data_IF_565437906300
#
_entry.id   IF_565437906300
#
_cell.length_a   1.000
_cell.length_b   1.000
_cell.length_c   1.000
_cell.angle_alpha   90.00
_cell.angle_beta   90.00
_cell.angle_gamma   90.00
#
_symmetry.space_group_name_H-M   'P 1'
#
loop_
_entity.id
_entity.type
_entity.pdbx_description
1 polymer ?
#
# COMPACT_ATOMS: atom_id res chain seq x y z
N UNK A 1 -34.82 -21.84 -12.04
CA UNK A 1 -34.50 -21.47 -10.92
C UNK A 1 -34.70 -20.19 -10.85
N UNK A 2 -35.42 -19.65 -9.64
CA UNK A 2 -35.94 -17.91 -9.15
C UNK A 2 -34.66 -17.22 -8.83
N UNK A 3 -34.39 -16.51 -9.42
CA UNK A 3 -33.19 -15.74 -9.06
C UNK A 3 -33.31 -14.67 -7.88
N UNK A 4 -33.07 -14.90 -6.71
CA UNK A 4 -33.70 -14.39 -5.44
C UNK A 4 -32.97 -13.01 -5.07
N UNK A 5 -31.54 -12.30 -5.87
CA UNK A 5 -30.62 -11.82 -5.84
C UNK A 5 -31.31 -10.64 -6.51
N UNK A 6 -31.90 -10.63 -7.88
CA UNK A 6 -32.81 -9.62 -8.65
C UNK A 6 -33.92 -9.46 -8.20
N UNK A 7 -35.09 -9.99 -7.03
CA UNK A 7 -35.96 -9.68 -6.52
C UNK A 7 -35.57 -8.80 -5.85
N UNK A 8 -37.04 -7.60 -6.36
CA UNK A 8 -37.01 -5.92 -4.83
C UNK A 8 -36.74 -6.36 -3.47
N UNK A 9 -35.86 -5.02 -2.87
CA UNK A 9 -36.00 -4.96 -1.64
C UNK A 9 -37.02 -4.01 -1.43
N UNK A 10 -37.38 -3.55 -0.34
CA UNK A 10 -38.24 -2.62 -0.10
C UNK A 10 -37.89 -1.52 1.17
N UNK A 11 -36.63 -2.33 1.80
CA UNK A 11 -36.49 -1.02 2.95
C UNK A 11 -35.84 0.37 2.42
N UNK A 12 -35.34 0.44 1.53
CA UNK A 12 -35.11 1.36 0.46
C UNK A 12 -33.72 1.84 1.34
N UNK A 13 -32.60 1.11 1.10
CA UNK A 13 -31.46 1.40 1.76
C UNK A 13 -30.34 0.90 0.76
N UNK A 14 -29.40 2.02 0.50
CA UNK A 14 -28.69 1.60 -0.23
C UNK A 14 -27.20 0.90 0.39
N UNK A 15 -26.80 -0.20 -0.36
CA UNK A 15 -25.30 -0.58 0.57
C UNK A 15 -24.35 -0.31 -0.26
N UNK A 16 -23.88 0.79 -0.03
CA UNK A 16 -22.27 1.24 -0.63
C UNK A 16 -21.23 0.51 -1.11
N UNK A 17 -20.79 -0.78 -0.16
CA UNK A 17 -19.98 -1.95 -0.75
C UNK A 17 -20.28 -3.04 -0.16
N UNK A 18 -20.29 -4.18 -1.03
CA UNK A 18 -20.71 -5.53 -1.11
C UNK A 18 -20.36 -6.36 -1.78
N UNK A 19 -19.44 -7.70 -1.66
CA UNK A 19 -18.62 -8.36 -2.65
C UNK A 19 -17.90 -9.13 -1.85
N UNK A 20 -17.20 -9.92 -2.41
CA UNK A 20 -16.13 -10.52 -1.82
C UNK A 20 -14.47 -10.11 -1.45
N UNK A 21 -14.21 -10.80 -0.01
CA UNK A 21 -13.23 -10.33 0.57
C UNK A 21 -12.05 -11.68 0.71
N UNK A 22 -10.55 -11.34 0.63
CA UNK A 22 -9.93 -12.54 1.26
C UNK A 22 -9.84 -13.15 0.27
N UNK A 23 -9.89 -13.24 -1.25
CA UNK A 23 -9.34 -13.94 -2.22
C UNK A 23 -7.49 -14.22 -2.53
N UNK A 24 -7.01 -15.49 -2.29
CA UNK A 24 -6.18 -15.58 -2.72
C UNK A 24 -5.56 -15.57 -4.17
N UNK A 25 -5.58 -14.52 -4.71
CA UNK A 25 -4.47 -15.14 -6.17
C UNK A 25 -3.51 -14.47 -6.41
N UNK A 26 -2.81 -16.05 -7.63
CA UNK A 26 -1.15 -15.04 -7.55
C UNK A 26 -1.35 -13.79 -8.95
N UNK A 27 -0.74 -13.05 -8.89
CA UNK A 27 -0.36 -11.89 -10.00
C UNK A 27 1.20 -11.93 -9.94
N UNK A 28 1.71 -11.25 -11.01
CA UNK A 28 3.24 -11.24 -11.34
C UNK A 28 3.12 -9.29 -11.35
N UNK A 29 3.90 -8.78 -10.66
CA UNK A 29 4.55 -7.51 -10.38
C UNK A 29 5.74 -7.10 -11.13
N UNK A 30 5.76 -5.77 -11.73
CA UNK A 30 7.35 -5.13 -11.81
C UNK A 30 8.36 -5.26 -11.02
N UNK A 31 9.56 -5.20 -11.34
CA UNK A 31 10.72 -5.52 -10.16
C UNK A 31 11.85 -5.09 -11.39
N UNK A 32 12.54 -3.80 -10.71
CA UNK A 32 13.47 -2.75 -10.79
C UNK A 32 14.49 -3.87 -11.76
N UNK A 33 14.65 -4.86 -10.66
CA UNK A 33 16.52 -5.29 -11.07
C UNK A 33 15.79 -6.59 -11.55
N UNK A 34 14.45 -7.41 -11.63
CA UNK A 34 14.70 -9.00 -11.90
C UNK A 34 13.52 -8.70 -13.19
N UNK A 35 13.07 -7.64 -13.79
CA UNK A 35 11.86 -7.76 -14.60
C UNK A 35 10.39 -7.79 -13.88
N UNK A 36 10.27 -8.84 -12.99
CA UNK A 36 8.89 -9.05 -12.46
C UNK A 36 9.24 -10.29 -11.32
N UNK A 37 8.31 -9.98 -10.50
CA UNK A 37 8.00 -11.30 -9.42
C UNK A 37 6.88 -11.47 -9.50
N UNK A 38 6.48 -12.97 -9.23
CA UNK A 38 5.43 -13.91 -9.09
C UNK A 38 5.20 -13.96 -7.61
N UNK A 39 3.66 -13.07 -7.77
CA UNK A 39 3.29 -12.73 -6.26
C UNK A 39 2.19 -13.52 -5.39
N UNK A 40 1.77 -14.12 -4.20
CA UNK A 40 0.34 -14.15 -4.18
C UNK A 40 0.12 -13.19 -3.33
N UNK A 41 -1.27 -12.73 -4.07
CA UNK A 41 -2.03 -11.34 -3.22
C UNK A 41 -3.17 -12.14 -2.96
N UNK A 42 -3.41 -10.99 -2.09
CA UNK A 42 -5.37 -10.93 -1.31
C UNK A 42 -6.01 -10.00 -2.09
N UNK A 43 -7.23 -10.49 -2.52
CA UNK A 43 -7.99 -9.49 -3.13
C UNK A 43 -9.69 -9.60 -2.87
N UNK A 44 -9.57 -7.77 -2.06
CA UNK A 44 -11.17 -7.61 -2.03
C UNK A 44 -11.51 -6.47 -2.47
N UNK A 45 -12.97 -7.43 -3.50
CA UNK A 45 -13.88 -6.95 -4.71
C UNK A 45 -15.52 -6.47 -4.12
N UNK A 46 -15.66 -5.55 -4.15
CA UNK A 46 -16.61 -4.74 -4.19
C UNK A 46 -17.51 -3.90 -5.44
N UNK A 47 -18.97 -3.72 -5.25
CA UNK A 47 -19.64 -3.14 -5.88
C UNK A 47 -20.65 -2.14 -4.77
N UNK A 48 -20.90 -1.04 -5.69
CA UNK A 48 -22.42 -0.94 -4.57
C UNK A 48 -23.57 -1.63 -5.55
N UNK A 49 -24.72 -1.56 -4.61
CA UNK A 49 -25.86 -2.17 -4.64
C UNK A 49 -26.94 -0.89 -4.06
N UNK A 50 -27.61 -0.78 -5.50
CA UNK A 50 -29.03 0.15 -5.28
C UNK A 50 -30.39 -0.68 -4.56
N UNK A 51 -30.60 -0.01 -3.65
CA UNK A 51 -31.74 -0.28 -3.11
C UNK A 51 -32.86 -1.22 -3.77
N UNK A 52 -33.16 -1.33 -4.66
CA UNK A 52 -34.01 -2.09 -5.53
C UNK A 52 -33.65 -3.58 -5.51
N UNK A 53 -32.77 -4.00 -5.53
CA UNK A 53 -31.69 -4.77 -5.77
C UNK A 53 -31.90 -5.84 -4.14
N UNK A 54 -32.59 -6.89 -4.20
CA UNK A 54 -32.24 -7.77 -2.87
C UNK A 54 -30.39 -8.37 -2.46
N UNK A 55 -29.91 -8.38 -3.58
CA UNK A 55 -28.75 -8.89 -3.13
C UNK A 55 -27.63 -8.90 -4.46
N UNK A 56 -26.57 -8.84 -4.70
CA UNK A 56 -25.35 -8.95 -5.74
C UNK A 56 -24.75 -10.51 -5.79
N UNK A 57 -24.37 -10.79 -7.07
CA UNK A 57 -24.64 -12.30 -7.70
C UNK A 57 -22.95 -12.45 -7.01
N UNK A 58 -22.46 -13.46 -6.09
CA UNK A 58 -21.43 -13.16 -5.62
C UNK A 58 -20.05 -14.00 -6.77
N UNK A 59 -20.77 -14.68 -7.35
CA UNK A 59 -19.94 -15.57 -8.12
C UNK A 59 -19.09 -14.82 -9.17
N UNK A 60 -19.88 -13.86 -9.62
CA UNK A 60 -19.77 -13.14 -10.88
C UNK A 60 -18.12 -12.30 -10.83
N UNK A 61 -17.86 -12.31 -9.31
CA UNK A 61 -16.79 -11.36 -9.19
C UNK A 61 -15.41 -12.13 -9.23
N UNK A 62 -15.48 -13.26 -8.79
CA UNK A 62 -14.26 -14.72 -8.88
C UNK A 62 -14.19 -15.17 -10.42
N UNK A 63 -15.55 -14.85 -11.53
CA UNK A 63 -15.80 -15.54 -12.70
C UNK A 63 -14.88 -14.14 -13.58
N UNK A 64 -14.76 -12.99 -13.19
CA UNK A 64 -14.54 -11.74 -13.84
C UNK A 64 -12.37 -12.02 -13.59
N UNK A 65 -12.34 -11.99 -12.41
CA UNK A 65 -10.96 -12.34 -11.64
C UNK A 65 -10.22 -13.56 -12.42
N UNK A 66 -11.23 -14.55 -12.78
CA UNK A 66 -10.31 -16.01 -13.54
C UNK A 66 -9.85 -15.14 -15.30
N UNK A 67 -11.16 -14.97 -15.65
CA UNK A 67 -10.78 -14.06 -16.88
C UNK A 67 -9.28 -13.71 -17.29
N UNK A 68 -9.12 -13.04 -16.25
CA UNK A 68 -7.50 -11.93 -16.17
C UNK A 68 -6.88 -13.04 -15.78
N UNK A 69 -6.83 -14.12 -15.37
CA UNK A 69 -5.63 -15.06 -15.15
C UNK A 69 -4.62 -14.52 -15.20
N UNK A 70 -3.19 -14.72 -15.03
CA UNK A 70 -2.31 -13.90 -15.26
C UNK A 70 -1.84 -12.95 -16.28
N UNK A 71 -2.80 -12.06 -16.72
CA UNK A 71 -3.18 -10.84 -16.93
C UNK A 71 -3.06 -9.74 -15.84
N UNK A 72 -3.22 -9.76 -14.66
CA UNK A 72 -3.36 -9.03 -13.55
C UNK A 72 -2.19 -7.99 -13.32
N UNK A 73 -2.23 -6.50 -14.32
CA UNK A 73 -1.43 -5.80 -13.32
C UNK A 73 -1.99 -4.45 -13.59
N UNK A 74 -0.99 -3.50 -13.62
CA UNK A 74 -1.88 -1.98 -13.22
C UNK A 74 -2.50 -1.32 -14.69
N UNK A 75 -2.00 -1.90 -16.02
CA UNK A 75 -2.86 -1.53 -17.06
C UNK A 75 -4.43 -2.44 -17.52
N UNK A 76 -4.35 -3.76 -16.55
CA UNK A 76 -6.00 -4.30 -16.76
C UNK A 76 -6.30 -3.84 -15.54
N UNK A 77 -6.20 -2.88 -14.52
CA UNK A 77 -6.94 -3.15 -13.22
C UNK A 77 -7.95 -2.31 -13.14
N UNK A 78 -8.06 -1.25 -14.21
CA UNK A 78 -9.46 -0.50 -14.83
C UNK A 78 -10.05 -1.37 -15.49
N UNK A 79 -9.66 -2.51 -16.59
CA UNK A 79 -10.84 -3.26 -17.12
C UNK A 79 -11.40 -4.38 -16.49
N UNK A 80 -10.60 -4.66 -15.25
CA UNK A 80 -11.11 -5.61 -14.59
C UNK A 80 -12.33 -4.77 -13.68
N UNK A 81 -11.97 -3.23 -12.91
CA UNK A 81 -12.98 -3.16 -12.66
C UNK A 81 -14.55 -2.60 -13.39
N UNK A 82 -14.32 -2.04 -14.67
CA UNK A 82 -15.08 -1.92 -15.79
C UNK A 82 -16.15 -2.55 -16.14
N UNK A 83 -15.19 -4.43 -16.11
CA UNK A 83 -15.69 -5.44 -16.73
C UNK A 83 -16.72 -5.69 -15.37
N UNK A 84 -16.15 -5.79 -13.66
CA UNK A 84 -17.10 -6.05 -12.50
C UNK A 84 -18.42 -4.96 -12.56
N UNK A 85 -18.27 -3.85 -12.82
CA UNK A 85 -19.13 -2.94 -12.85
C UNK A 85 -20.18 -3.03 -13.80
N UNK A 86 -19.55 -3.11 -15.16
CA UNK A 86 -20.50 -3.67 -16.01
C UNK A 86 -21.77 -5.22 -16.03
N UNK A 87 -20.63 -6.43 -15.61
CA UNK A 87 -21.30 -7.46 -15.48
C UNK A 87 -22.04 -7.65 -13.74
N UNK A 88 -22.01 -6.68 -12.76
CA UNK A 88 -22.82 -6.63 -11.84
C UNK A 88 -24.04 -5.61 -11.96
N UNK A 89 -24.05 -4.68 -12.89
CA UNK A 89 -24.66 -3.60 -13.30
C UNK A 89 -25.08 -2.61 -12.31
N UNK A 90 -23.64 -2.08 -11.58
CA UNK A 90 -23.53 -1.33 -10.31
C UNK A 90 -22.65 0.06 -11.00
N UNK A 91 -23.12 1.31 -10.28
CA UNK A 91 -22.77 2.18 -10.59
C UNK A 91 -21.10 2.80 -10.32
N UNK A 92 -20.27 1.30 -9.21
CA UNK A 92 -19.56 1.81 -9.01
C UNK A 92 -18.59 0.24 -8.47
N UNK A 93 -17.71 0.00 -9.15
CA UNK A 93 -16.52 -1.10 -8.55
C UNK A 93 -15.09 -0.62 -7.83
N UNK A 94 -14.84 -1.73 -6.64
CA UNK A 94 -13.85 -1.04 -5.82
C UNK A 94 -12.93 -2.57 -6.14
N UNK A 95 -11.83 -2.47 -5.83
CA UNK A 95 -11.34 -3.76 -6.21
C UNK A 95 -9.84 -2.94 -5.02
N UNK A 96 -9.24 -3.76 -4.16
CA UNK A 96 -8.14 -3.61 -3.54
C UNK A 96 -7.05 -5.09 -3.82
N UNK A 97 -5.92 -4.59 -4.03
CA UNK A 97 -4.38 -6.18 -3.85
C UNK A 97 -4.15 -5.72 -3.02
N UNK A 98 -3.46 -7.14 -2.33
CA UNK A 98 -2.46 -6.95 -1.19
C UNK A 98 -1.58 -7.60 -1.93
N UNK A 99 -0.33 -7.15 -1.40
CA UNK A 99 0.75 -8.72 -1.74
C UNK A 99 2.28 -8.42 -1.41
N UNK A 100 2.81 -9.21 -0.61
CA UNK A 100 4.07 -9.11 -0.14
C UNK A 100 5.26 -8.73 -1.42
N UNK A 101 6.23 -8.20 -1.44
CA UNK A 101 6.92 -7.36 -2.17
C UNK A 101 8.18 -7.81 -2.03
N UNK A 102 9.50 -8.28 -2.61
CA UNK A 102 10.36 -8.33 -2.45
C UNK A 102 11.72 -7.69 -2.50
N UNK A 103 12.85 -7.29 -1.90
CA UNK A 103 13.84 -6.53 -2.67
C UNK A 103 14.97 -7.20 -1.79
N UNK A 104 16.37 -7.52 -2.48
CA UNK A 104 17.43 -7.77 -2.39
C UNK A 104 17.93 -6.54 -1.71
N UNK A 105 18.56 -6.80 -0.61
CA UNK A 105 19.39 -5.42 0.07
C UNK A 105 20.27 -6.13 0.47
N UNK A 106 21.49 -5.47 0.27
CA UNK A 106 23.11 -5.01 0.77
C UNK A 106 23.02 -4.91 2.61
N UNK A 107 23.66 -5.39 3.35
CA UNK A 107 23.96 -4.98 4.13
C UNK A 107 25.27 -3.64 4.31
N UNK A 108 25.04 -2.74 5.27
CA UNK A 108 26.17 -1.29 5.09
C UNK A 108 27.51 -1.54 4.97
N UNK A 109 27.59 -2.61 6.15
CA UNK A 109 29.67 -2.89 6.00
C UNK A 109 29.75 -4.20 5.36
N UNK A 110 29.29 -5.09 5.88
CA UNK A 110 29.85 -6.19 5.30
C UNK A 110 29.17 -6.69 3.83
N UNK A 111 28.28 -6.22 3.37
CA UNK A 111 28.01 -6.23 1.89
C UNK A 111 27.02 -7.74 1.98
N UNK A 112 26.76 -8.04 2.71
CA UNK A 112 25.54 -9.48 2.89
C UNK A 112 24.54 -9.39 2.15
N UNK A 113 24.07 -9.89 0.96
CA UNK A 113 22.23 -9.68 0.64
C UNK A 113 21.80 -11.02 0.95
N UNK A 114 20.50 -10.31 1.14
CA UNK A 114 19.49 -11.03 1.73
C UNK A 114 17.73 -10.25 1.42
N UNK A 115 16.82 -11.14 0.51
CA UNK A 115 15.54 -10.88 0.36
C UNK A 115 14.65 -9.70 1.92
N UNK A 116 14.51 -8.63 1.81
CA UNK A 116 13.59 -7.61 2.85
C UNK A 116 11.87 -7.68 2.38
N UNK A 117 11.08 -8.37 2.82
CA UNK A 117 9.80 -7.95 2.48
C UNK A 117 9.16 -6.79 2.72
N UNK A 118 8.53 -6.10 1.62
CA UNK A 118 7.59 -4.73 1.81
C UNK A 118 6.42 -5.12 1.79
N UNK A 119 4.98 -4.66 2.44
CA UNK A 119 3.44 -4.71 2.28
C UNK A 119 3.25 -3.87 1.30
N UNK A 120 2.52 -4.24 -0.24
CA UNK A 120 2.37 -3.27 -0.92
C UNK A 120 0.94 -3.48 -1.59
N UNK A 121 0.55 -2.62 -1.87
CA UNK A 121 -0.76 -2.77 -2.18
C UNK A 121 -1.36 -1.89 -3.54
N UNK A 122 -2.24 -2.40 -4.26
CA UNK A 122 -3.23 -1.32 -5.18
C UNK A 122 -4.78 -1.17 -5.01
N UNK A 123 -5.04 -0.25 -4.91
CA UNK A 123 -6.48 0.20 -4.82
C UNK A 123 -6.95 0.87 -5.76
N UNK A 124 -8.46 0.69 -6.16
CA UNK A 124 -9.01 1.72 -7.12
C UNK A 124 -10.50 1.43 -6.93
N UNK A 125 -11.31 2.33 -7.80
CA UNK A 125 -12.47 3.07 -7.41
C UNK A 125 -12.91 3.07 -9.10
N UNK A 126 -13.85 2.49 -9.84
CA UNK A 126 -14.43 2.64 -11.24
C UNK A 126 -15.72 3.45 -11.03
N UNK A 127 -16.34 4.38 -11.28
CA UNK A 127 -17.13 4.94 -10.94
C UNK A 127 -17.39 6.28 -12.71
N UNK A 128 -18.85 6.14 -13.00
CA UNK A 128 -19.08 6.07 -14.39
C UNK A 128 -17.67 6.27 -15.96
N UNK A 129 -16.89 7.41 -16.01
CA UNK A 129 -15.89 7.09 -16.81
C UNK A 129 -14.49 7.25 -15.99
N UNK A 130 -14.62 7.20 -14.65
CA UNK A 130 -13.75 7.84 -14.29
C UNK A 130 -13.13 6.86 -13.02
N UNK A 131 -11.77 6.45 -13.09
CA UNK A 131 -10.91 5.51 -12.57
C UNK A 131 -10.28 6.23 -11.84
N UNK A 132 -10.21 6.26 -10.48
CA UNK A 132 -9.45 6.47 -9.60
C UNK A 132 -8.35 5.12 -8.57
N UNK A 133 -6.71 5.97 -8.94
CA UNK A 133 -6.18 4.18 -8.44
C UNK A 133 -5.01 4.68 -7.62
N UNK A 134 -4.56 4.05 -6.76
CA UNK A 134 -4.02 4.27 -5.52
C UNK A 134 -2.72 2.90 -5.12
N UNK A 135 -1.30 3.31 -5.10
CA UNK A 135 -0.35 2.75 -4.92
C UNK A 135 -0.50 3.00 -3.55
N UNK A 136 0.00 1.76 -2.51
CA UNK A 136 0.22 1.91 -1.26
C UNK A 136 1.22 0.86 -1.27
N UNK A 137 2.46 1.76 -0.01
CA UNK A 137 3.18 0.79 0.61
C UNK A 137 3.26 0.65 2.26
N UNK A 138 4.00 -0.01 2.93
CA UNK A 138 3.76 -0.55 4.03
C UNK A 138 5.61 -0.89 4.16
N UNK A 139 6.67 0.24 5.37
CA UNK A 139 7.66 0.29 5.00
C UNK A 139 8.20 0.12 6.71
N UNK A 140 8.53 -1.39 6.81
CA UNK A 140 9.12 -1.16 8.30
C UNK A 140 10.28 -0.77 8.21
N UNK A 141 10.14 0.64 9.46
CA UNK A 141 11.66 1.01 9.65
C UNK A 141 11.74 1.35 11.21
N UNK A 142 13.45 1.46 11.40
CA UNK A 142 13.59 1.56 13.45
C UNK A 142 13.54 3.04 13.07
N UNK A 143 13.06 3.83 14.44
CA UNK A 143 13.04 4.95 15.07
C UNK A 143 13.12 4.52 16.37
N UNK A 144 14.50 6.15 16.79
CA UNK A 144 14.83 6.18 17.90
C UNK A 144 14.15 7.79 18.86
N UNK A 145 13.86 7.27 19.84
CA UNK A 145 13.05 8.63 20.21
C UNK A 145 13.98 9.69 20.71
N UNK A 146 13.83 10.88 20.54
CA UNK A 146 15.01 11.93 20.43
C UNK A 146 14.64 12.65 21.80
N UNK A 147 13.62 12.11 22.36
CA UNK A 147 13.28 12.55 23.88
C UNK A 147 14.33 11.71 24.84
N UNK A 148 14.33 10.61 24.56
CA UNK A 148 14.73 9.26 25.39
C UNK A 148 16.47 9.51 25.42
N UNK A 149 16.52 10.01 24.09
CA UNK A 149 18.16 9.92 23.68
C UNK A 149 18.48 11.21 24.72
N UNK A 150 17.75 12.07 24.83
CA UNK A 150 18.65 13.44 25.66
C UNK A 150 18.33 13.53 27.37
N UNK A 151 17.68 13.01 28.05
CA UNK A 151 17.16 12.51 29.04
C UNK A 151 18.16 11.71 29.65
N UNK A 152 18.14 10.76 29.01
CA UNK A 152 19.29 9.23 29.35
C UNK A 152 21.13 9.43 29.29
N UNK A 153 21.49 9.15 30.58
CA UNK A 153 22.95 9.20 30.59
C UNK A 153 23.56 8.23 29.36
N UNK A 154 23.10 7.01 29.18
CA UNK A 154 23.11 6.22 28.23
C UNK A 154 22.03 5.58 27.93
N UNK A 155 22.04 5.24 26.57
CA UNK A 155 21.41 5.07 25.39
C UNK A 155 20.02 5.80 24.82
N UNK A 156 19.01 5.19 24.33
CA UNK A 156 17.78 6.03 24.02
C UNK A 156 16.85 4.45 23.43
N UNK A 157 15.41 4.70 23.79
CA UNK A 157 14.70 3.54 23.48
C UNK A 157 14.22 3.86 21.66
N UNK A 158 14.15 2.59 21.20
CA UNK A 158 13.97 2.41 19.66
C UNK A 158 12.96 1.48 19.29
N UNK A 159 12.35 1.39 18.50
CA UNK A 159 11.29 0.46 18.03
C UNK A 159 11.31 0.01 16.40
N UNK A 160 10.23 -1.20 16.25
CA UNK A 160 9.89 -0.72 14.85
C UNK A 160 8.91 0.00 14.92
N UNK A 161 8.34 0.62 13.90
CA UNK A 161 7.90 1.74 12.94
C UNK A 161 7.48 0.96 11.74
N UNK A 162 6.24 1.33 11.93
CA UNK A 162 5.73 0.78 9.91
C UNK A 162 4.79 2.07 9.77
N UNK A 163 5.59 2.51 8.08
CA UNK A 163 5.24 3.71 7.83
C UNK A 163 4.57 3.40 6.28
N UNK A 164 3.18 3.68 6.09
CA UNK A 164 2.45 3.07 5.68
C UNK A 164 2.05 4.70 4.55
N UNK A 165 2.42 4.35 3.21
CA UNK A 165 2.72 5.66 2.27
C UNK A 165 1.29 4.74 0.86
N UNK A 166 0.56 5.73 0.48
CA UNK A 166 -0.35 5.62 -0.36
C UNK A 166 -0.20 6.69 -1.28
N UNK A 167 0.12 6.59 -2.81
CA UNK A 167 0.37 7.81 -3.57
C UNK A 167 -1.08 7.56 -4.61
N UNK A 168 -1.68 8.65 -5.20
CA UNK A 168 -1.99 8.74 -6.51
C UNK A 168 -0.96 9.42 -7.69
N UNK A 169 -0.56 9.27 -8.80
CA UNK A 169 0.48 9.60 -9.38
C UNK A 169 -0.04 10.00 -10.66
N UNK A 170 0.83 10.78 -11.61
CA UNK A 170 0.78 11.14 -13.01
C UNK A 170 1.10 10.08 -13.96
N UNK A 171 2.62 9.86 -13.89
CA UNK A 171 3.10 9.29 -14.26
C UNK A 171 3.87 7.87 -13.62
N UNK A 172 4.00 7.03 -14.41
CA UNK A 172 5.09 5.91 -14.11
C UNK A 172 5.91 5.63 -13.07
N UNK A 173 6.18 5.21 -12.03
CA UNK A 173 7.55 4.89 -11.14
C UNK A 173 7.36 3.74 -10.37
N UNK A 174 8.45 3.59 -10.00
CA UNK A 174 8.57 2.45 -9.36
C UNK A 174 8.17 2.03 -7.63
N UNK A 175 7.58 1.17 -7.29
CA UNK A 175 6.96 1.10 -6.27
C UNK A 175 9.08 1.24 -5.18
N UNK A 176 9.61 0.76 -5.48
CA UNK A 176 10.76 0.43 -4.61
C UNK A 176 11.68 2.16 -4.75
N UNK A 177 11.23 3.08 -5.55
CA UNK A 177 11.27 4.22 -4.99
C UNK A 177 11.17 4.96 -3.79
N UNK A 178 9.24 4.19 -3.83
CA UNK A 178 8.82 5.06 -2.99
C UNK A 178 9.04 4.53 -1.26
N UNK A 179 9.29 3.24 -1.67
CA UNK A 179 10.01 2.21 -0.43
C UNK A 179 11.34 3.12 -0.11
N UNK A 180 12.44 3.43 -0.63
CA UNK A 180 13.59 4.03 -0.41
C UNK A 180 13.28 5.55 -0.09
N UNK A 181 12.34 6.44 -0.18
CA UNK A 181 11.94 7.48 0.24
C UNK A 181 11.48 7.65 1.42
N UNK A 182 10.91 6.27 1.90
CA UNK A 182 10.35 6.13 3.45
C UNK A 182 11.32 5.74 4.27
N UNK A 183 12.20 5.17 3.71
CA UNK A 183 13.51 3.95 4.92
C UNK A 183 14.82 5.19 4.95
N UNK A 184 14.92 6.42 3.82
CA UNK A 184 15.76 7.57 3.78
C UNK A 184 15.38 8.43 4.91
N UNK A 185 13.85 8.53 5.13
CA UNK A 185 12.96 9.22 6.01
C UNK A 185 12.44 9.36 7.75
N UNK A 186 13.83 8.01 7.71
CA UNK A 186 13.25 7.47 8.98
C UNK A 186 14.88 7.82 10.07
N UNK A 187 14.99 7.09 11.08
CA UNK A 187 16.23 7.00 11.84
C UNK A 187 16.98 6.12 11.07
N UNK A 188 16.61 4.22 10.79
CA UNK A 188 17.13 3.85 9.73
C UNK A 188 16.18 2.48 9.47
N UNK A 189 16.84 2.46 8.28
CA UNK A 189 16.05 0.83 7.41
C UNK A 189 16.43 0.08 8.49
N UNK A 190 15.80 -1.21 7.81
CA UNK A 190 15.46 -2.47 8.36
C UNK A 190 16.51 -3.43 7.27
N UNK A 191 17.01 -4.53 8.07
CA UNK A 191 17.99 -5.63 7.07
C UNK A 191 17.41 -6.82 7.76
N UNK A 192 17.19 -8.23 6.90
CA UNK A 192 16.80 -9.21 6.82
C UNK A 192 18.37 -9.75 7.97
N UNK A 193 19.36 -9.77 7.16
CA UNK A 193 21.49 -10.39 7.55
C UNK A 193 21.63 -9.43 7.83
N UNK A 194 22.02 -9.23 9.23
CA UNK A 194 23.14 -8.48 9.25
C UNK A 194 24.11 -9.31 9.92
N UNK A 195 25.34 -8.98 9.79
CA UNK A 195 26.97 -9.86 10.73
C UNK A 195 27.09 -8.25 11.80
N UNK A 196 27.87 -9.04 13.20
CA UNK A 196 28.13 -7.95 13.97
C UNK A 196 28.72 -6.74 13.85
N UNK A 197 29.58 -6.41 12.44
CA UNK A 197 29.73 -5.18 12.11
C UNK A 197 29.00 -4.39 11.91
N UNK A 198 28.05 -4.89 10.79
CA UNK A 198 26.58 -4.10 10.46
C UNK A 198 25.63 -3.56 11.60
N UNK A 199 25.28 -4.88 12.29
CA UNK A 199 24.99 -4.82 13.91
C UNK A 199 25.01 -2.98 14.27
N UNK A 200 26.73 -3.09 15.03
CA UNK A 200 27.25 -1.93 15.22
C UNK A 200 26.57 -0.46 14.24
N UNK A 201 27.41 -0.69 13.35
CA UNK A 201 26.67 0.66 12.27
C UNK A 201 25.38 0.86 12.00
N UNK A 202 24.46 -0.10 12.01
CA UNK A 202 22.67 0.62 12.17
C UNK A 202 22.44 1.34 13.60
N UNK A 203 23.13 0.30 14.78
CA UNK A 203 22.66 0.69 15.76
C UNK A 203 23.20 2.44 15.97
N UNK A 204 24.35 2.68 15.75
CA UNK A 204 25.06 3.81 16.02
C UNK A 204 24.69 4.64 14.99
N UNK A 205 24.04 4.64 13.58
CA UNK A 205 23.43 5.04 12.60
C UNK A 205 22.22 6.21 13.40
N UNK A 206 21.35 4.95 13.57
CA UNK A 206 20.08 5.14 14.01
C UNK A 206 20.15 5.91 15.06
N UNK A 207 20.94 5.75 16.09
CA UNK A 207 21.25 6.54 17.22
C UNK A 207 21.36 8.12 17.37
N UNK A 208 22.08 8.25 16.16
CA UNK A 208 22.46 9.66 15.95
C UNK A 208 22.07 10.35 14.71
N UNK A 209 20.54 9.51 14.60
CA UNK A 209 19.42 10.08 13.67
C UNK A 209 18.05 9.94 14.66
N UNK A 210 18.13 10.28 15.82
CA UNK A 210 16.59 10.03 16.16
C UNK A 210 15.88 11.15 15.31
N UNK A 211 14.48 10.31 16.17
CA UNK A 211 13.33 10.98 14.65
C UNK A 211 11.73 10.66 15.52
N UNK A 212 10.96 11.85 15.66
CA UNK A 212 9.73 11.54 16.56
C UNK A 212 8.93 10.71 15.30
N UNK A 213 7.77 10.22 15.44
CA UNK A 213 6.79 9.65 14.17
C UNK A 213 6.34 10.92 13.85
N UNK A 214 6.19 11.83 14.35
CA UNK A 214 5.74 13.60 13.52
C UNK A 214 6.86 13.72 12.64
N UNK A 215 8.38 13.52 12.93
CA UNK A 215 9.28 13.94 12.22
C UNK A 215 9.32 12.60 10.64
N UNK A 216 9.00 11.45 10.87
CA UNK A 216 8.88 10.74 9.91
C UNK A 216 7.89 11.17 9.07
N UNK A 217 6.65 11.16 9.58
CA UNK A 217 5.53 11.82 8.22
C UNK A 217 5.87 13.03 7.41
N UNK A 218 6.79 14.07 8.32
CA UNK A 218 7.02 14.98 7.61
C UNK A 218 8.14 15.21 6.96
N UNK A 219 8.98 14.32 7.39
CA UNK A 219 10.35 13.96 6.03
C UNK A 219 9.67 13.44 4.66
N UNK A 220 8.45 12.16 4.90
CA UNK A 220 8.52 11.42 3.73
C UNK A 220 7.54 12.62 2.87
N UNK A 221 6.59 13.52 3.38
CA UNK A 221 5.81 14.21 3.18
C UNK A 221 6.79 15.32 2.33
N UNK A 222 7.84 15.94 2.82
CA UNK A 222 8.43 17.09 2.20
C UNK A 222 8.77 15.84 1.01
N UNK A 223 9.66 15.81 0.73
CA UNK A 223 10.03 14.52 -0.28
C UNK A 223 8.82 14.36 -1.19
N UNK A 224 7.91 13.51 -0.86
CA UNK A 224 6.97 14.07 -2.08
C UNK A 224 6.25 14.58 -2.34
N UNK A 225 6.28 15.99 -1.66
CA UNK A 225 5.92 17.59 -2.06
C UNK A 225 7.06 17.90 -2.90
N UNK A 226 8.39 17.49 -3.42
CA UNK A 226 9.32 17.82 -4.45
C UNK A 226 9.01 17.12 -5.51
N UNK A 227 8.11 16.36 -5.73
CA UNK A 227 7.54 15.58 -6.83
C UNK A 227 6.29 15.59 -7.56
N UNK A 228 6.51 16.54 -8.66
CA UNK A 228 5.06 16.59 -9.26
C UNK A 228 4.36 15.81 -9.74
N UNK A 229 4.52 13.78 -10.00
CA UNK A 229 4.60 12.98 -10.37
C UNK A 229 2.95 12.74 -9.24
N UNK A 230 3.50 13.01 -8.10
CA UNK A 230 2.29 12.61 -7.21
C UNK A 230 1.19 13.83 -6.65
N UNK A 231 0.06 13.51 -7.04
CA UNK A 231 -1.03 14.53 -7.28
C UNK A 231 -1.81 14.41 -5.62
N UNK A 232 -2.09 13.23 -5.23
CA UNK A 232 -2.67 12.69 -3.68
C UNK A 232 -1.47 12.29 -3.06
N UNK A 233 -1.02 12.16 -1.99
CA UNK A 233 -0.47 11.12 -0.71
C UNK A 233 -1.32 11.04 0.64
N UNK A 234 -1.24 9.67 1.04
CA UNK A 234 -1.13 9.88 2.35
C UNK A 234 -0.28 9.33 2.84
N UNK A 235 0.04 9.60 4.12
CA UNK A 235 1.33 9.09 5.42
C UNK A 235 1.24 8.66 6.64
N UNK A 236 1.19 7.75 7.51
CA UNK A 236 1.25 7.50 8.43
C UNK A 236 2.31 6.68 8.68
N UNK A 237 2.51 6.99 10.46
CA UNK A 237 3.66 6.34 10.42
C UNK A 237 3.18 5.67 12.13
N UNK A 238 3.44 4.28 12.70
CA UNK A 238 2.93 3.98 13.68
C UNK A 238 3.98 3.20 14.57
N UNK A 239 4.28 3.49 15.15
CA UNK A 239 5.46 3.19 16.55
C UNK A 239 4.74 2.17 17.22
N UNK A 240 5.29 1.03 17.03
CA UNK A 240 5.11 0.38 18.40
C UNK A 240 5.97 0.22 19.48
N UNK A 241 5.80 1.39 20.48
CA UNK A 241 6.72 1.54 21.68
C UNK A 241 7.25 0.43 22.50
N UNK A 242 8.48 0.27 22.30
CA UNK A 242 9.07 -0.32 23.31
C UNK A 242 8.74 -0.63 24.66
N UNK A 243 8.19 0.74 25.35
CA UNK A 243 8.22 0.98 26.84
C UNK A 243 6.91 1.13 27.25
N UNK A 244 6.05 0.65 26.13
CA UNK A 244 4.34 1.10 26.42
C UNK A 244 4.10 0.00 25.67
N UNK A 245 2.29 -0.34 26.23
CA UNK A 245 1.86 -1.23 25.31
C UNK A 245 0.65 -0.63 24.51
N UNK A 246 0.80 0.43 23.81
CA UNK A 246 0.29 1.23 22.86
C UNK A 246 1.07 1.70 21.75
N UNK A 247 0.82 1.89 20.78
CA UNK A 247 1.26 2.60 19.61
C UNK A 247 1.43 4.14 19.66
N UNK A 248 2.71 5.10 19.36
CA UNK A 248 2.84 6.44 18.74
C UNK A 248 2.10 6.48 17.53
N UNK A 249 1.57 7.28 17.10
CA UNK A 249 0.86 7.40 16.19
C UNK A 249 0.70 8.80 15.54
N UNK A 250 1.17 9.15 14.24
CA UNK A 250 0.86 10.45 13.26
C UNK A 250 0.42 10.00 11.52
N UNK A 251 -0.39 10.94 11.20
CA UNK A 251 -0.75 11.12 10.18
C UNK A 251 -0.59 11.64 9.26
N UNK A 252 -0.19 12.36 7.66
CA UNK A 252 -0.41 13.55 7.09
C UNK A 252 -0.67 12.74 5.44
N UNK A 253 -1.78 14.32 4.94
CA UNK A 253 -1.93 14.12 3.93
C UNK A 253 -2.49 15.33 3.10
N UNK A 254 -1.87 15.21 1.66
CA UNK A 254 -2.57 16.26 1.33
C UNK A 254 -2.69 16.12 -0.42
N UNK A 255 -3.66 17.08 -1.26
CA UNK A 255 -4.29 16.62 -2.23
C UNK A 255 -5.81 16.63 -2.53
N UNK A 256 -6.45 17.01 -3.32
CA UNK A 256 -7.52 16.80 -3.81
C UNK A 256 -8.31 15.14 -3.81
N UNK A 257 -8.92 15.05 -3.34
CA UNK A 257 -9.91 13.16 -3.82
C UNK A 257 -10.89 13.82 -5.11
N UNK A 258 -10.05 13.35 -6.33
CA UNK A 258 -10.35 13.23 -7.77
C UNK A 258 -9.99 12.55 -8.60
N UNK A 259 -10.24 11.57 -9.10
CA UNK A 259 -10.07 11.38 -10.50
C UNK A 259 -9.12 11.43 -11.63
N UNK A 260 -8.69 10.59 -11.95
CA UNK A 260 -7.29 11.12 -12.51
C UNK A 260 -6.70 9.80 -13.69
N UNK A 261 -6.65 10.13 -14.77
CA UNK A 261 -6.43 9.35 -16.30
C UNK A 261 -4.87 8.85 -15.91
N UNK A 262 -4.45 7.88 -15.87
CA UNK A 262 -3.01 6.99 -15.65
C UNK A 262 -2.35 7.07 -17.13
N UNK A 263 -1.91 7.89 -17.84
CA UNK A 263 -1.34 7.87 -19.19
C UNK A 263 -0.06 6.61 -18.96
N UNK A 264 -0.29 5.70 -19.17
CA UNK A 264 0.77 4.37 -19.56
C UNK A 264 1.82 4.01 -20.32
N UNK A 265 2.04 5.37 -20.65
CA UNK A 265 3.26 5.74 -21.84
C UNK A 265 3.59 3.90 -22.36
N UNK A 266 3.35 4.33 -23.82
CA UNK A 266 3.69 3.05 -24.74
C UNK A 266 5.54 3.25 -24.42
N UNK A 267 5.94 2.18 -23.64
CA UNK A 267 7.24 0.91 -23.90
C UNK A 267 6.89 -0.39 -24.11
#
# INVERSE_FOLDING_TARGET
MIDIQNQKDNRKIDIQKVGVKGIKYPIVVLDRANGTQHVNATFNIYVNLPHHFKGTHMSRFVEVLNEFRGRINIKTFDKILQKIQGKLHAESAHMEIEFAYFIEKAAPVSGSKSLMEYRCSFSGRHSGNNTDFLVGVVVPVTTVCPCSKEISRIGAHNQRSMVTVKVRFRKFFWIEDLIRLVEDSSSGEVYTLLKRVDEKFVTEKAHENPMFVEDVVRNVAQQLNRDDNFSWYSVEAENYESIHNHSAYAYVEKGSEGGFHIDYGRT
#
